data_IF_171555817167
#
_entry.id   IF_171555817167
#
_cell.length_a   1.000
_cell.length_b   1.000
_cell.length_c   1.000
_cell.angle_alpha   90.00
_cell.angle_beta   90.00
_cell.angle_gamma   90.00
#
_symmetry.space_group_name_H-M   'P 1'
#
loop_
_entity.id
_entity.type
_entity.pdbx_description
1 polymer ?
#
# COMPACT_ATOMS: atom_id res chain seq x y z
N UNK A 1 -4.54 -31.59 2.73
CA UNK A 1 -4.63 -31.30 2.25
C UNK A 1 -4.85 -30.27 2.13
N UNK A 2 -4.78 -30.18 2.24
CA UNK A 2 -4.89 -29.75 1.92
C UNK A 2 -5.40 -28.95 1.90
N UNK A 3 -5.49 -29.10 1.84
CA UNK A 3 -5.63 -27.92 1.41
C UNK A 3 -5.34 -27.21 1.64
N UNK A 4 -5.54 -26.34 2.00
CA UNK A 4 -5.83 -26.24 1.96
C UNK A 4 -5.91 -24.93 2.03
N UNK A 5 -5.71 -24.45 2.43
CA UNK A 5 -5.51 -23.82 2.28
C UNK A 5 -4.89 -22.88 1.11
N UNK A 6 -5.30 -22.30 1.25
CA UNK A 6 -5.31 -21.80 -0.09
C UNK A 6 -6.55 -21.08 -0.09
N UNK A 7 -7.55 -20.84 0.26
CA UNK A 7 -8.76 -19.86 0.13
C UNK A 7 -8.01 -18.87 0.79
N UNK A 8 -7.19 -19.02 1.68
CA UNK A 8 -6.77 -17.68 2.31
C UNK A 8 -6.06 -17.11 1.44
N UNK A 9 -5.22 -17.90 0.24
CA UNK A 9 -4.40 -16.90 -0.22
C UNK A 9 -5.78 -16.12 -0.95
N UNK A 10 -6.68 -16.18 -1.48
CA UNK A 10 -7.41 -15.53 -2.52
C UNK A 10 -7.97 -13.91 -1.71
N UNK A 11 -7.85 -14.09 -0.25
CA UNK A 11 -8.41 -12.69 0.14
C UNK A 11 -6.64 -12.05 0.19
N UNK A 12 -5.47 -12.28 -0.26
CA UNK A 12 -3.97 -12.01 0.13
C UNK A 12 -3.83 -11.56 -1.00
N UNK A 13 -4.96 -11.74 -2.24
CA UNK A 13 -4.55 -11.63 -3.33
C UNK A 13 -5.07 -9.75 -4.03
N UNK A 14 -6.06 -9.60 -2.66
CA UNK A 14 -6.88 -8.38 -3.10
C UNK A 14 -6.09 -7.61 -1.79
N UNK A 15 -5.96 -6.17 -2.35
CA UNK A 15 -4.80 -5.09 -1.77
C UNK A 15 -5.57 -3.92 -1.73
N UNK A 16 -5.70 -3.37 -0.58
CA UNK A 16 -6.48 -1.44 -0.81
C UNK A 16 -5.33 -0.63 -1.52
N UNK A 17 -5.31 0.36 -1.54
CA UNK A 17 -3.96 0.91 -1.89
C UNK A 17 -3.00 1.08 -0.71
N UNK A 18 -3.65 1.62 0.22
CA UNK A 18 -3.24 1.54 1.36
C UNK A 18 -1.96 0.19 2.21
N UNK A 19 -2.95 -0.88 1.99
CA UNK A 19 -1.92 -2.03 2.17
C UNK A 19 -0.87 -2.23 1.12
N UNK A 20 -1.26 -2.26 -0.35
CA UNK A 20 -0.24 -2.33 -1.52
C UNK A 20 0.83 -1.64 -1.08
N UNK A 21 0.91 -0.06 -0.49
CA UNK A 21 1.88 0.53 -0.53
C UNK A 21 2.33 0.15 0.72
N UNK A 22 2.11 0.05 1.66
CA UNK A 22 2.53 -0.32 2.95
C UNK A 22 3.56 -1.59 2.87
N UNK A 23 3.24 -2.79 1.77
CA UNK A 23 3.62 -3.87 1.55
C UNK A 23 5.07 -3.73 0.96
N UNK A 24 4.67 -2.81 -0.24
CA UNK A 24 5.79 -2.42 -1.20
C UNK A 24 6.84 -1.69 -0.95
N UNK A 25 6.63 -0.74 0.59
CA UNK A 25 7.97 -0.33 1.13
C UNK A 25 7.96 -0.51 2.20
N UNK A 26 7.82 -1.95 2.56
CA UNK A 26 8.45 -2.56 3.54
C UNK A 26 7.85 -2.27 4.66
N UNK A 27 6.90 -1.89 5.38
CA UNK A 27 5.66 -1.47 6.34
C UNK A 27 5.54 -0.13 6.89
N UNK A 28 4.78 0.13 7.72
CA UNK A 28 4.26 1.41 8.08
C UNK A 28 5.43 2.22 8.21
N UNK A 29 6.35 2.57 9.14
CA UNK A 29 7.39 3.12 9.46
C UNK A 29 8.13 3.53 8.38
N UNK A 30 8.62 2.34 7.33
CA UNK A 30 9.12 2.76 6.10
C UNK A 30 8.74 3.45 5.07
N UNK A 31 7.02 3.20 4.96
CA UNK A 31 6.60 4.23 4.10
C UNK A 31 6.38 5.55 4.25
N UNK A 32 6.19 5.90 5.87
CA UNK A 32 5.88 7.16 6.43
C UNK A 32 7.47 7.78 6.35
N UNK A 33 8.36 7.09 6.50
CA UNK A 33 9.61 7.98 6.13
C UNK A 33 10.07 8.25 4.90
N UNK A 34 9.98 6.97 4.30
CA UNK A 34 9.81 7.52 2.98
C UNK A 34 8.86 9.02 1.91
N UNK A 35 7.84 9.05 2.66
CA UNK A 35 6.96 10.12 1.99
C UNK A 35 6.82 11.33 2.78
N UNK A 36 8.07 11.54 4.20
CA UNK A 36 8.22 12.22 5.45
C UNK A 36 6.77 12.56 5.80
N UNK A 37 6.02 11.67 6.22
CA UNK A 37 4.98 11.41 7.32
C UNK A 37 5.29 11.04 8.02
N UNK A 38 4.09 11.24 9.43
CA UNK A 38 3.94 10.60 10.37
C UNK A 38 3.48 9.01 10.29
N UNK A 39 3.82 8.20 11.37
CA UNK A 39 3.60 6.70 11.10
C UNK A 39 2.21 6.94 11.51
N UNK A 40 1.47 7.45 12.53
CA UNK A 40 0.29 7.64 12.82
C UNK A 40 -0.66 7.98 11.61
N UNK A 41 -0.16 8.66 10.90
CA UNK A 41 -1.02 9.22 9.46
C UNK A 41 -1.33 7.92 8.62
N UNK A 42 -0.46 7.14 8.34
CA UNK A 42 -0.17 6.18 7.85
C UNK A 42 -1.18 4.79 8.36
N UNK A 43 -0.87 4.86 9.26
CA UNK A 43 -1.77 4.15 10.31
C UNK A 43 -3.30 4.26 9.93
N UNK A 44 -3.51 5.75 9.94
CA UNK A 44 -5.37 6.43 10.03
C UNK A 44 -5.55 5.87 8.75
N UNK A 45 -4.72 5.94 7.64
CA UNK A 45 -5.37 5.59 6.39
C UNK A 45 -5.88 4.17 6.30
N UNK A 46 -4.86 3.02 6.88
CA UNK A 46 -5.53 1.72 7.07
C UNK A 46 -6.30 1.56 7.51
N UNK A 47 -6.73 2.22 8.90
CA UNK A 47 -7.59 1.80 9.97
C UNK A 47 -9.10 3.12 9.05
N UNK A 48 -8.82 3.19 7.56
CA UNK A 48 -10.29 4.12 7.33
C UNK A 48 -10.47 2.80 5.98
N UNK A 49 -11.03 3.41 4.91
CA UNK A 49 -11.21 2.89 3.94
C UNK A 49 -10.02 2.19 2.79
N UNK A 50 -8.78 2.36 3.55
CA UNK A 50 -8.12 2.13 2.70
C UNK A 50 -7.31 2.66 1.46
N UNK A 51 -8.22 3.82 0.97
CA UNK A 51 -7.70 4.97 0.26
C UNK A 51 -6.52 5.90 0.47
N UNK A 52 -6.06 6.18 -0.39
CA UNK A 52 -4.84 7.14 -0.09
C UNK A 52 -4.95 8.62 -0.41
N UNK A 53 -4.49 9.32 0.52
CA UNK A 53 -5.66 10.82 0.33
C UNK A 53 -4.59 11.45 -1.12
N UNK A 54 -5.07 12.02 -1.67
CA UNK A 54 -5.10 12.59 -3.36
C UNK A 54 -3.62 13.37 -3.09
N UNK A 55 -3.53 13.96 -2.41
CA UNK A 55 -2.56 14.87 -2.13
C UNK A 55 -1.41 14.55 -2.00
N UNK A 56 -1.37 13.05 -1.62
CA UNK A 56 -0.42 12.50 -1.59
C UNK A 56 0.03 11.15 -2.65
N UNK A 57 -0.64 10.85 -3.65
CA UNK A 57 -0.30 10.19 -4.18
C UNK A 57 0.62 10.68 -5.29
N UNK A 58 0.79 11.34 -5.67
CA UNK A 58 1.38 11.60 -6.40
C UNK A 58 3.54 11.46 -6.07
N UNK A 59 3.77 11.94 -4.71
CA UNK A 59 4.92 11.76 -3.75
C UNK A 59 5.09 10.28 -3.78
N UNK A 60 4.28 9.87 -3.65
CA UNK A 60 4.31 7.96 -3.33
C UNK A 60 4.73 7.58 -4.81
N UNK A 61 3.71 7.67 -6.18
CA UNK A 61 4.57 7.47 -7.11
C UNK A 61 5.89 8.19 -7.43
N UNK A 62 6.29 8.67 -7.00
CA UNK A 62 8.07 9.58 -7.63
C UNK A 62 8.52 8.71 -6.67
N UNK A 63 8.44 8.92 -5.43
CA UNK A 63 9.36 8.04 -4.35
C UNK A 63 9.73 6.46 -5.08
N UNK A 64 8.45 5.91 -4.80
CA UNK A 64 8.10 4.30 -5.57
C UNK A 64 9.42 4.43 -6.70
N UNK A 65 8.94 4.95 -8.05
CA UNK A 65 9.64 4.90 -9.14
C UNK A 65 11.63 5.12 -8.40
N UNK A 66 11.98 6.25 -7.91
CA UNK A 66 13.38 6.76 -7.59
C UNK A 66 13.85 5.19 -6.39
N UNK A 67 12.68 4.36 -5.76
CA UNK A 67 13.73 3.38 -5.40
C UNK A 67 13.64 2.13 -6.15
N UNK A 68 12.70 1.98 -7.61
CA UNK A 68 12.36 0.88 -8.11
C UNK A 68 11.74 0.50 -7.74
N UNK A 69 10.92 0.63 -6.74
CA UNK A 69 9.51 0.05 -7.10
C UNK A 69 8.20 0.22 -7.93
N UNK A 70 7.54 -1.09 -8.27
CA UNK A 70 7.07 -0.72 -9.57
C UNK A 70 5.54 -0.65 -8.85
N UNK A 71 5.08 0.85 -9.03
CA UNK A 71 3.62 0.72 -8.93
C UNK A 71 2.88 1.73 -9.66
N UNK A 72 1.61 1.89 -9.87
CA UNK A 72 1.15 2.35 -11.28
C UNK A 72 0.17 3.46 -10.38
N UNK A 73 -0.25 4.66 -11.29
CA UNK A 73 -1.49 5.38 -10.36
C UNK A 73 -3.00 4.31 -10.35
N UNK A 74 -2.86 3.67 -11.19
CA UNK A 74 -4.30 2.78 -10.69
C UNK A 74 -4.39 1.81 -9.74
N UNK A 75 -3.42 1.29 -9.40
CA UNK A 75 -2.81 1.16 -8.05
C UNK A 75 -2.95 1.88 -6.97
N UNK A 76 -2.53 2.62 -7.00
CA UNK A 76 -2.65 4.13 -6.04
C UNK A 76 -4.18 4.16 -5.67
N UNK A 77 -4.87 3.90 -6.56
CA UNK A 77 -6.77 4.49 -6.64
C UNK A 77 -7.10 3.14 -6.05
N UNK A 78 -7.13 2.20 -6.74
CA UNK A 78 -8.26 1.01 -6.69
C UNK A 78 -7.47 -0.25 -6.13
N UNK A 79 -6.05 -0.05 -5.37
CA UNK A 79 -5.57 -1.35 -5.52
C UNK A 79 -5.07 -1.83 -6.05
N UNK A 80 -4.58 -3.81 -5.54
CA UNK A 80 -4.24 -4.76 -6.70
C UNK A 80 -5.23 -6.02 -6.19
N UNK A 81 -5.57 -6.56 -7.05
CA UNK A 81 -6.76 -7.65 -7.22
C UNK A 81 -5.57 -9.09 -7.33
#
# INVERSE_FOLDING_TARGET
MLHLWQYIDMESTIKTPVQLVIAEFGGVRALARAIHRDPASVSKWQKGDGTIPTSIQRKLLETAWDRGIQLSAHELIFGRE
#
